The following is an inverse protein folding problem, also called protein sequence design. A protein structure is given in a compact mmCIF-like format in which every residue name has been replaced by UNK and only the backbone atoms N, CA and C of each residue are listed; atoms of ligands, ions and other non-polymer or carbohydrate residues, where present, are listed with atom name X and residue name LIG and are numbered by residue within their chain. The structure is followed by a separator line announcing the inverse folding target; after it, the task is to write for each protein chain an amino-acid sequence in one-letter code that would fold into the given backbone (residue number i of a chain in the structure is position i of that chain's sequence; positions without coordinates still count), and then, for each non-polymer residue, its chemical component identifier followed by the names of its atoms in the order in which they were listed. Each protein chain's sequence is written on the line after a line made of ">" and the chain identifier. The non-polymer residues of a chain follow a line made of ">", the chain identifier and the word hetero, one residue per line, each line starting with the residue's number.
data_IF_620488787695
#
_entry.id   IF_620488787695
#
_cell.length_a   1.000
_cell.length_b   1.000
_cell.length_c   1.000
_cell.angle_alpha   90.00
_cell.angle_beta   90.00
_cell.angle_gamma   90.00
#
_symmetry.space_group_name_H-M   'P 1'
#
loop_
_entity.id
_entity.type
_entity.pdbx_description
1 polymer ?
#
# COMPACT_ATOMS: atom_id res chain seq x y z
N UNK A 1 50.96 42.82 -27.48
CA UNK A 1 50.57 42.09 -28.48
C UNK A 1 51.47 40.79 -27.99
N UNK A 2 53.03 40.31 -27.76
CA UNK A 2 53.57 39.28 -27.80
C UNK A 2 52.91 38.98 -26.80
N UNK A 3 52.79 39.31 -25.75
CA UNK A 3 52.65 38.20 -23.90
C UNK A 3 51.24 37.78 -24.27
N UNK A 4 50.22 37.81 -25.17
CA UNK A 4 49.12 37.37 -25.31
C UNK A 4 49.53 36.26 -26.49
N UNK A 5 49.93 36.29 -27.25
CA UNK A 5 50.45 35.16 -28.11
C UNK A 5 51.32 33.89 -27.41
N UNK A 6 52.03 34.16 -26.32
CA UNK A 6 52.47 33.58 -25.62
C UNK A 6 51.94 32.29 -24.46
N UNK A 7 50.81 33.41 -23.73
CA UNK A 7 49.82 32.20 -23.41
C UNK A 7 48.80 31.63 -24.11
N UNK A 8 48.33 31.94 -25.49
CA UNK A 8 47.68 30.96 -26.26
C UNK A 8 48.32 29.41 -26.75
N UNK A 9 50.02 29.63 -26.55
CA UNK A 9 50.29 28.55 -27.12
C UNK A 9 50.50 27.23 -25.68
N UNK A 10 51.08 28.41 -24.60
CA UNK A 10 51.24 27.75 -23.42
C UNK A 10 49.58 26.98 -23.12
N UNK A 11 48.59 27.87 -22.89
CA UNK A 11 47.07 26.97 -22.94
C UNK A 11 46.30 25.95 -23.91
N UNK A 12 47.38 25.92 -25.21
CA UNK A 12 46.93 24.92 -26.55
C UNK A 12 47.92 23.62 -26.22
N UNK A 13 48.97 23.75 -25.63
CA UNK A 13 50.16 22.77 -24.99
C UNK A 13 49.31 22.08 -24.02
N UNK A 14 49.02 23.00 -22.93
CA UNK A 14 48.12 22.24 -21.44
C UNK A 14 46.93 21.57 -22.12
N UNK A 15 46.20 22.01 -23.05
CA UNK A 15 44.71 21.77 -23.69
C UNK A 15 45.15 19.85 -24.14
N UNK A 16 46.43 20.23 -24.87
CA UNK A 16 46.89 18.90 -25.83
C UNK A 16 47.41 17.98 -25.07
N UNK A 17 48.21 18.27 -23.77
CA UNK A 17 48.38 17.32 -22.63
C UNK A 17 47.38 16.38 -22.02
N UNK A 18 46.38 17.35 -21.80
CA UNK A 18 45.59 17.14 -20.46
C UNK A 18 44.65 16.16 -22.08
N UNK A 19 44.08 16.40 -22.60
CA UNK A 19 43.58 15.61 -23.81
C UNK A 19 44.39 14.10 -24.71
N UNK A 20 45.03 13.89 -24.47
CA UNK A 20 46.33 13.05 -24.41
C UNK A 20 46.46 11.72 -23.58
N UNK A 21 46.19 12.57 -21.83
CA UNK A 21 45.87 12.07 -20.80
C UNK A 21 44.81 11.27 -20.77
N UNK A 22 43.58 12.22 -20.96
CA UNK A 22 42.21 11.82 -20.95
C UNK A 22 42.33 10.28 -22.11
N UNK A 23 42.77 10.38 -23.18
CA UNK A 23 43.26 9.37 -24.37
C UNK A 23 43.50 8.19 -23.79
N UNK A 24 44.55 8.21 -22.98
CA UNK A 24 45.53 7.09 -22.45
C UNK A 24 44.22 6.79 -21.21
N UNK A 25 43.78 7.60 -20.17
CA UNK A 25 43.31 6.66 -19.51
C UNK A 25 41.68 6.20 -20.30
N UNK A 26 41.55 6.83 -21.01
CA UNK A 26 40.00 5.92 -21.50
C UNK A 26 40.39 4.87 -22.35
N UNK A 27 41.43 5.00 -23.08
CA UNK A 27 42.19 3.52 -23.54
C UNK A 27 42.19 2.23 -22.61
N UNK A 28 42.93 3.03 -21.56
CA UNK A 28 42.95 2.06 -20.62
C UNK A 28 42.21 1.57 -19.70
N UNK A 29 40.97 2.22 -19.55
CA UNK A 29 39.20 1.80 -19.04
C UNK A 29 38.69 1.05 -19.85
N UNK A 30 38.92 1.23 -21.23
CA UNK A 30 38.16 -0.17 -21.90
C UNK A 30 39.14 -1.16 -22.14
N UNK A 31 40.22 -1.24 -21.94
CA UNK A 31 41.11 -2.44 -21.48
C UNK A 31 40.60 -2.95 -20.65
N UNK A 32 40.47 -2.47 -19.44
CA UNK A 32 40.04 -3.08 -18.19
C UNK A 32 38.30 -3.41 -18.29
N UNK A 33 37.78 -2.91 -18.62
CA UNK A 33 36.04 -3.33 -19.45
C UNK A 33 36.35 -4.27 -19.79
N UNK A 34 37.09 -4.53 -20.96
CA UNK A 34 36.84 -5.48 -22.23
C UNK A 34 37.60 -7.21 -21.07
N UNK A 35 38.41 -6.59 -20.46
CA UNK A 35 39.04 -7.72 -19.63
C UNK A 35 38.14 -8.35 -18.42
N UNK A 36 37.59 -7.39 -17.75
CA UNK A 36 37.02 -7.92 -16.58
C UNK A 36 35.23 -8.49 -17.23
N UNK A 37 34.88 -8.19 -18.15
CA UNK A 37 33.68 -8.41 -18.95
C UNK A 37 33.73 -9.98 -19.54
N UNK A 38 34.94 -10.00 -19.60
CA UNK A 38 35.11 -11.50 -20.30
C UNK A 38 35.49 -12.72 -18.50
N UNK A 39 35.95 -11.94 -17.80
CA UNK A 39 36.23 -12.91 -16.58
C UNK A 39 35.60 -13.08 -15.62
N UNK A 40 34.14 -12.58 -15.87
CA UNK A 40 32.74 -12.51 -15.25
C UNK A 40 31.88 -11.31 -15.41
N UNK A 41 32.29 -10.60 -15.85
CA UNK A 41 31.31 -8.87 -15.87
C UNK A 41 30.00 -9.59 -16.66
N UNK A 42 29.82 -10.33 -17.57
CA UNK A 42 28.72 -10.84 -18.16
C UNK A 42 27.65 -11.60 -16.94
N UNK A 43 28.19 -12.47 -16.42
CA UNK A 43 27.44 -13.00 -14.86
C UNK A 43 27.37 -11.83 -14.15
N UNK A 44 27.81 -11.28 -13.68
CA UNK A 44 27.22 -10.12 -12.74
C UNK A 44 26.30 -9.19 -13.22
N UNK A 45 27.00 -8.34 -14.60
CA UNK A 45 25.70 -7.47 -15.35
C UNK A 45 24.24 -8.35 -15.45
N UNK A 46 24.27 -9.97 -16.20
CA UNK A 46 22.85 -10.41 -16.18
C UNK A 46 22.38 -10.32 -14.30
N UNK A 47 23.01 -10.91 -13.48
CA UNK A 47 22.05 -11.26 -12.25
C UNK A 47 21.92 -9.98 -12.13
N UNK A 48 22.76 -8.68 -11.81
CA UNK A 48 21.95 -7.49 -11.62
C UNK A 48 21.27 -6.65 -12.16
N UNK A 49 21.35 -7.30 -13.96
CA UNK A 49 20.05 -6.84 -14.54
C UNK A 49 18.87 -7.62 -14.28
N UNK A 50 19.13 -8.41 -13.84
CA UNK A 50 17.78 -9.59 -13.00
C UNK A 50 17.33 -9.16 -11.99
N UNK A 51 18.03 -8.42 -11.18
CA UNK A 51 17.30 -8.03 -10.09
C UNK A 51 16.59 -6.91 -9.96
N UNK A 52 17.48 -6.44 -10.69
CA UNK A 52 17.01 -5.00 -11.43
C UNK A 52 15.39 -5.38 -12.05
N UNK A 53 15.86 -6.27 -12.96
CA UNK A 53 14.28 -6.60 -13.66
C UNK A 53 12.88 -6.83 -12.49
N UNK A 54 13.39 -7.60 -11.96
CA UNK A 54 12.32 -7.71 -10.93
C UNK A 54 11.79 -6.77 -10.03
N UNK A 55 12.75 -5.99 -9.88
CA UNK A 55 12.03 -5.13 -8.83
C UNK A 55 11.69 -3.96 -9.73
N UNK A 56 11.66 -3.08 -11.01
CA UNK A 56 10.91 -2.66 -11.83
C UNK A 56 9.39 -3.18 -11.84
N UNK A 57 9.32 -4.85 -11.81
CA UNK A 57 8.12 -5.58 -12.39
C UNK A 57 7.23 -5.48 -11.25
N UNK A 58 7.89 -5.91 -10.32
CA UNK A 58 7.40 -5.31 -8.78
C UNK A 58 6.77 -4.27 -8.46
N UNK A 59 7.47 -3.22 -8.50
CA UNK A 59 6.55 -1.38 -8.62
C UNK A 59 5.87 -1.56 -9.42
N UNK A 60 5.86 -1.61 -11.23
CA UNK A 60 4.58 -1.70 -11.65
C UNK A 60 3.47 -2.17 -10.71
N UNK A 61 3.58 -3.13 -10.69
CA UNK A 61 2.60 -4.51 -10.05
C UNK A 61 2.21 -3.41 -9.36
N UNK A 62 2.88 -2.96 -7.84
CA UNK A 62 2.06 -2.18 -7.36
C UNK A 62 1.73 -0.78 -7.29
N UNK A 63 2.26 -0.18 -8.34
CA UNK A 63 1.76 1.17 -9.10
C UNK A 63 0.53 0.44 -9.77
N UNK A 64 0.15 -0.45 -10.31
CA UNK A 64 -1.31 -0.96 -11.00
C UNK A 64 -2.19 -0.90 -10.01
N UNK A 65 -2.35 -1.47 -8.96
CA UNK A 65 -3.15 -2.16 -7.62
C UNK A 65 -3.15 -1.18 -7.18
N UNK A 66 -2.65 0.38 -6.70
CA UNK A 66 -2.58 1.34 -6.45
C UNK A 66 -3.78 2.46 -7.23
N UNK A 67 -3.25 2.21 -8.49
CA UNK A 67 -4.32 3.41 -9.43
C UNK A 67 -6.03 2.52 -9.44
N UNK A 68 -6.15 1.12 -9.33
CA UNK A 68 -7.15 0.20 -9.39
C UNK A 68 -8.16 0.76 -7.88
N UNK A 69 -6.92 0.97 -6.59
CA UNK A 69 -7.87 1.11 -5.74
C UNK A 69 -8.50 2.76 -5.65
N UNK A 70 -7.71 3.79 -6.00
CA UNK A 70 -7.87 5.01 -6.37
C UNK A 70 -9.07 5.10 -6.77
N UNK A 71 -9.67 4.15 -7.87
CA UNK A 71 -10.97 4.26 -8.41
C UNK A 71 -12.48 4.14 -7.51
N UNK A 72 -12.07 3.06 -6.70
CA UNK A 72 -13.03 2.80 -5.51
C UNK A 72 -13.09 4.14 -4.25
N UNK A 73 -11.85 5.20 -4.51
CA UNK A 73 -11.74 6.24 -4.20
C UNK A 73 -12.79 7.32 -4.04
N UNK A 74 -12.77 7.23 -5.72
CA UNK A 74 -13.52 8.01 -6.44
C UNK A 74 -15.16 8.33 -6.99
N UNK A 75 -15.15 6.67 -6.67
CA UNK A 75 -16.75 6.34 -7.09
C UNK A 75 -17.79 6.55 -5.54
N UNK A 76 -16.92 6.69 -4.71
CA UNK A 76 -17.38 6.33 -3.24
C UNK A 76 -17.35 8.09 -2.26
N UNK A 77 -16.51 8.96 -3.54
CA UNK A 77 -16.39 10.59 -3.08
C UNK A 77 -17.21 11.25 -2.73
N UNK A 78 -18.46 11.45 -3.66
CA UNK A 78 -19.37 12.10 -3.68
C UNK A 78 -20.63 11.68 -2.49
N UNK A 79 -20.72 10.06 -1.69
CA UNK A 79 -21.15 9.91 -0.57
C UNK A 79 -20.58 10.70 0.38
N UNK A 80 -19.09 11.18 0.48
CA UNK A 80 -18.61 11.34 1.59
C UNK A 80 -18.94 12.99 1.64
N UNK A 81 -20.27 13.25 1.74
CA UNK A 81 -20.72 14.73 2.49
C UNK A 81 -20.72 14.87 3.97
N UNK A 82 -19.81 16.49 4.61
CA UNK A 82 -19.83 16.45 5.98
C UNK A 82 -21.18 16.47 6.37
N UNK A 83 -21.90 15.82 6.90
CA UNK A 83 -22.74 15.83 8.06
C UNK A 83 -23.20 16.37 8.85
N UNK A 84 -23.76 17.19 9.52
CA UNK A 84 -23.88 18.47 10.42
C UNK A 84 -24.05 17.53 11.93
N UNK A 85 -23.42 17.35 12.35
CA UNK A 85 -23.14 16.65 13.88
C UNK A 85 -22.66 15.16 14.24
N UNK A 86 -21.65 14.77 15.39
CA UNK A 86 -21.32 13.53 15.69
C UNK A 86 -22.15 12.68 15.11
N UNK A 87 -21.44 11.59 14.78
CA UNK A 87 -22.18 10.19 14.48
C UNK A 87 -22.93 9.64 15.92
N UNK A 88 -23.99 9.01 15.36
CA UNK A 88 -24.62 8.20 16.67
C UNK A 88 -23.86 7.55 17.58
N UNK A 89 -23.73 7.49 18.80
CA UNK A 89 -23.25 6.84 19.60
C UNK A 89 -23.69 5.17 19.66
N UNK A 90 -22.15 4.34 19.92
CA UNK A 90 -22.55 2.93 19.83
C UNK A 90 -23.42 2.23 20.42
N UNK A 91 -23.99 1.37 20.24
CA UNK A 91 -24.83 0.81 21.70
C UNK A 91 -24.11 -0.97 21.56
N UNK A 92 -23.01 -1.03 22.69
CA UNK A 92 -22.34 -2.33 23.01
C UNK A 92 -23.07 -3.68 22.63
N UNK A 93 -24.78 -3.42 23.35
CA UNK A 93 -25.91 -4.52 23.38
C UNK A 93 -26.55 -5.28 21.95
N UNK A 94 -26.14 -3.70 20.93
CA UNK A 94 -26.88 -4.36 19.55
C UNK A 94 -25.72 -4.87 18.38
N UNK A 95 -25.84 -5.59 17.69
CA UNK A 95 -25.29 -6.48 16.69
C UNK A 95 -24.77 -5.21 15.75
N UNK A 96 -23.38 -5.74 15.98
CA UNK A 96 -22.51 -5.14 15.62
C UNK A 96 -21.14 -5.58 14.49
N UNK A 97 -20.98 -5.10 13.35
CA UNK A 97 -19.97 -5.17 12.32
C UNK A 97 -18.54 -4.48 12.51
N UNK A 98 -17.63 -5.24 12.76
CA UNK A 98 -16.38 -4.88 13.04
C UNK A 98 -15.82 -5.58 11.39
N UNK A 99 -14.74 -3.76 11.33
CA UNK A 99 -14.35 -3.98 9.90
C UNK A 99 -12.50 -3.98 10.02
N UNK A 100 -12.09 -5.25 9.72
CA UNK A 100 -10.93 -5.14 9.83
C UNK A 100 -10.00 -4.53 8.68
N UNK A 101 -9.71 -3.39 8.69
CA UNK A 101 -9.39 -2.28 7.11
C UNK A 101 -7.89 -2.66 7.46
N UNK A 102 -7.38 -2.42 6.20
CA UNK A 102 -5.93 -1.44 6.31
C UNK A 102 -6.09 -0.04 5.59
N UNK A 103 -4.41 0.18 5.29
CA UNK A 103 -4.59 2.01 4.50
C UNK A 103 -5.16 2.12 3.61
N UNK A 104 -5.81 1.05 2.75
CA UNK A 104 -6.80 1.26 1.52
C UNK A 104 -8.43 1.60 1.86
N UNK A 105 -8.55 2.87 1.53
CA UNK A 105 -10.05 3.52 2.15
C UNK A 105 -11.05 3.22 1.01
N UNK A 106 -10.99 2.38 -0.16
CA UNK A 106 -11.42 2.32 -1.35
C UNK A 106 -12.06 0.66 -1.13
N UNK A 107 -11.40 -0.15 -0.57
CA UNK A 107 -11.23 -1.32 0.03
C UNK A 107 -12.16 -1.57 1.10
N UNK A 108 -11.57 -0.68 2.27
CA UNK A 108 -13.19 -0.68 3.73
C UNK A 108 -14.04 -0.06 2.67
N UNK A 109 -14.55 0.71 2.30
CA UNK A 109 -16.00 1.56 1.60
C UNK A 109 -16.71 0.02 1.12
N UNK A 110 -15.78 -0.49 -0.25
CA UNK A 110 -16.64 -1.42 -0.47
C UNK A 110 -16.74 -2.66 0.29
N UNK A 111 -15.86 -3.12 0.88
CA UNK A 111 -16.52 -4.16 2.35
C UNK A 111 -17.77 -3.75 2.94
N UNK A 112 -17.82 -2.40 3.65
CA UNK A 112 -19.08 -1.55 4.28
C UNK A 112 -19.93 -2.11 3.24
N UNK A 113 -19.93 -1.32 2.09
CA UNK A 113 -21.22 -1.80 1.24
C UNK A 113 -21.64 -3.41 0.96
N UNK A 114 -20.63 -3.86 0.55
CA UNK A 114 -20.33 -5.47 0.80
C UNK A 114 -21.68 -6.02 1.71
N UNK A 115 -20.95 -5.61 3.14
CA UNK A 115 -21.59 -6.29 4.15
C UNK A 115 -23.09 -5.79 4.37
N UNK A 116 -23.58 -4.27 4.06
CA UNK A 116 -24.40 -3.94 4.19
C UNK A 116 -25.82 -4.55 2.47
N UNK A 117 -25.30 -5.18 1.44
CA UNK A 117 -26.10 -5.63 0.69
C UNK A 117 -26.47 -7.53 0.68
N UNK A 118 -25.29 -7.73 2.22
CA UNK A 118 -25.37 -9.18 2.52
C UNK A 118 -26.29 -9.45 3.79
N UNK A 119 -26.26 -8.25 4.42
CA UNK A 119 -26.97 -8.09 5.81
C UNK A 119 -27.69 -7.21 6.18
N UNK A 120 -28.64 -6.80 5.24
CA UNK A 120 -29.47 -5.22 5.45
C UNK A 120 -30.04 -5.14 6.55
N UNK A 121 -29.87 -3.91 7.14
CA UNK A 121 -30.05 -3.44 8.59
C UNK A 121 -30.08 -4.21 9.53
N UNK A 122 -29.65 -5.44 9.64
CA UNK A 122 -29.03 -6.55 10.62
C UNK A 122 -27.91 -6.21 11.44
N UNK A 123 -26.81 -5.06 10.77
CA UNK A 123 -26.18 -4.56 12.00
C UNK A 123 -26.50 -3.08 12.76
N UNK A 124 -26.42 -2.60 13.40
CA UNK A 124 -26.67 -1.39 14.12
C UNK A 124 -25.20 -0.73 14.23
N UNK A 125 -24.27 -1.47 15.23
CA UNK A 125 -23.11 -0.93 14.98
C UNK A 125 -22.14 -0.87 13.72
N UNK A 126 -21.13 -0.33 13.50
CA UNK A 126 -19.99 -0.37 12.35
C UNK A 126 -18.88 0.05 13.30
N UNK A 127 -17.65 -0.80 13.55
CA UNK A 127 -16.54 -0.49 14.31
C UNK A 127 -15.65 -0.69 13.50
N UNK A 128 -14.98 -0.05 12.97
CA UNK A 128 -13.29 -0.34 12.46
C UNK A 128 -12.41 -0.51 12.73
N UNK A 129 -11.42 -0.88 12.49
CA UNK A 129 -10.63 -1.71 13.93
C UNK A 129 -9.38 -1.33 12.27
N UNK A 130 -8.06 -1.03 12.66
CA UNK A 130 -6.72 -0.78 12.02
C UNK A 130 -5.44 -0.94 12.53
N UNK A 131 -4.62 -1.66 11.58
CA UNK A 131 -3.00 -1.24 12.80
C UNK A 131 -1.98 -1.00 11.29
N UNK A 132 -1.36 -0.14 12.11
CA UNK A 132 -0.21 0.78 10.97
C UNK A 132 0.87 -0.10 11.33
N UNK A 133 2.11 -0.70 10.33
CA UNK A 133 2.68 -1.44 10.48
C UNK A 133 3.86 -0.80 10.69
N UNK A 134 4.71 0.00 11.76
CA UNK A 134 6.07 0.66 11.91
C UNK A 134 7.10 0.00 11.53
N UNK A 135 7.63 -0.10 10.57
CA UNK A 135 8.84 -0.64 9.77
C UNK A 135 10.20 -0.64 10.60
N UNK A 136 11.13 -1.40 11.04
CA UNK A 136 12.76 -0.82 11.47
C UNK A 136 13.12 0.18 11.16
N UNK A 137 13.75 0.84 9.84
CA UNK A 137 13.70 1.48 8.99
C UNK A 137 12.99 3.08 9.65
N UNK A 138 11.78 3.22 9.87
CA UNK A 138 10.96 4.15 10.91
C UNK A 138 10.80 4.34 11.59
N UNK A 139 11.98 3.22 12.83
CA UNK A 139 12.07 3.52 14.28
C UNK A 139 12.88 4.90 14.47
N UNK A 140 13.32 4.98 13.85
CA UNK A 140 14.38 6.61 13.76
C UNK A 140 13.52 7.42 13.50
N UNK A 141 12.80 7.84 12.96
CA UNK A 141 12.08 8.51 12.43
C UNK A 141 10.46 9.08 13.05
N UNK A 142 10.56 10.05 14.36
CA UNK A 142 9.28 10.20 14.76
C UNK A 142 8.16 11.14 13.79
N UNK A 143 8.85 11.48 12.85
CA UNK A 143 7.76 12.59 11.98
C UNK A 143 7.37 10.73 10.78
N UNK A 144 8.03 9.75 10.56
CA UNK A 144 7.57 8.48 9.80
C UNK A 144 6.19 7.89 10.42
N UNK A 145 6.63 8.11 12.02
CA UNK A 145 5.09 7.40 12.75
C UNK A 145 3.74 8.38 12.75
N UNK A 146 4.35 9.52 13.09
CA UNK A 146 3.49 10.88 12.97
C UNK A 146 2.16 10.68 11.60
N UNK A 147 3.43 10.84 10.71
CA UNK A 147 2.71 10.42 9.26
C UNK A 147 1.81 9.23 9.45
N UNK A 148 2.24 8.02 9.28
CA UNK A 148 1.35 6.47 9.26
C UNK A 148 0.42 6.95 10.13
N UNK A 149 0.46 7.40 11.59
CA UNK A 149 -0.75 7.84 12.10
C UNK A 149 -1.77 8.24 12.15
N UNK A 150 -1.39 9.75 11.44
CA UNK A 150 -2.07 10.59 10.64
C UNK A 150 -3.25 10.05 9.61
N UNK A 151 -2.13 9.22 8.07
CA UNK A 151 -3.31 8.86 7.22
C UNK A 151 -4.29 7.19 7.75
N UNK A 152 -3.49 6.93 8.86
CA UNK A 152 -4.23 5.72 8.77
C UNK A 152 -5.61 6.64 9.89
N UNK A 153 -5.56 7.33 10.77
CA UNK A 153 -6.45 7.82 11.28
C UNK A 153 -7.61 8.30 10.34
N UNK A 154 -7.02 9.56 9.34
CA UNK A 154 -8.01 10.03 8.31
C UNK A 154 -8.75 8.72 7.50
N UNK A 155 -8.08 7.66 7.38
CA UNK A 155 -8.94 6.86 6.29
C UNK A 155 -9.93 5.79 7.37
N UNK A 156 -10.11 5.74 8.76
CA UNK A 156 -10.88 5.91 9.49
C UNK A 156 -11.78 6.25 9.73
N UNK A 157 -11.90 7.66 9.94
CA UNK A 157 -12.23 9.44 9.89
C UNK A 157 -13.65 9.12 9.05
N UNK A 158 -12.82 8.52 7.50
CA UNK A 158 -13.46 8.51 6.49
C UNK A 158 -14.90 7.53 6.51
N UNK A 159 -14.04 6.46 6.94
CA UNK A 159 -15.20 5.50 6.89
C UNK A 159 -16.08 5.46 8.15
N UNK A 160 -15.88 6.14 8.88
CA UNK A 160 -17.05 6.48 10.58
C UNK A 160 -18.40 7.40 9.59
N UNK A 161 -16.96 8.63 8.93
CA UNK A 161 -18.32 9.44 8.10
C UNK A 161 -19.09 8.84 7.10
N UNK A 162 -18.64 7.83 6.47
CA UNK A 162 -19.95 7.39 5.85
C UNK A 162 -20.99 5.94 6.22
N UNK A 163 -20.26 5.49 7.43
CA UNK A 163 -21.09 4.72 7.75
C UNK A 163 -22.40 5.69 8.36
N UNK A 164 -22.38 6.85 8.95
CA UNK A 164 -22.89 7.93 9.56
C UNK A 164 -24.01 8.41 8.44
N UNK A 165 -23.50 8.77 7.22
CA UNK A 165 -24.13 8.96 6.24
C UNK A 165 -25.30 7.56 5.88
N UNK A 166 -24.66 6.64 5.93
CA UNK A 166 -25.83 5.76 6.12
C UNK A 166 -26.76 5.50 7.13
N UNK A 167 -26.71 6.31 8.03
CA UNK A 167 -27.45 6.24 9.36
C UNK A 167 -26.66 5.40 10.75
N UNK A 168 -25.41 4.68 10.10
CA UNK A 168 -25.44 4.09 11.20
C UNK A 168 -24.45 4.42 12.41
N UNK A 169 -24.60 3.97 13.78
CA UNK A 169 -23.90 4.19 14.74
C UNK A 169 -22.66 3.46 14.53
N UNK A 170 -21.49 4.76 15.02
CA UNK A 170 -19.96 3.82 14.16
C UNK A 170 -18.91 4.60 15.05
N UNK A 171 -17.54 3.94 15.19
CA UNK A 171 -16.86 4.26 16.16
C UNK A 171 -15.15 3.52 15.28
N UNK A 172 -14.28 3.97 16.01
CA UNK A 172 -13.25 2.96 15.24
C UNK A 172 -11.71 2.69 16.17
N UNK A 173 -10.98 2.04 15.68
CA UNK A 173 -9.74 1.71 17.15
C UNK A 173 -8.25 1.18 16.17
N UNK A 174 -7.46 1.57 16.75
CA UNK A 174 -5.70 1.83 15.90
C UNK A 174 -4.44 1.31 16.85
N UNK A 175 -4.24 0.48 16.36
CA UNK A 175 -2.76 -0.11 17.04
C UNK A 175 -1.69 0.37 16.40
N UNK A 176 -0.70 0.31 16.44
CA UNK A 176 0.69 0.74 15.75
C UNK A 176 1.90 -0.64 16.34
N UNK A 177 2.27 -1.05 15.59
CA UNK A 177 3.61 -2.21 16.37
C UNK A 177 4.44 -2.56 14.51
N UNK A 178 5.19 -3.78 15.09
CA UNK A 178 6.00 -3.99 14.13
C UNK A 178 5.33 -5.74 13.40
N UNK A 179 4.54 -5.89 14.64
CA UNK A 179 4.06 -7.65 14.18
C UNK A 179 2.57 -6.70 13.79
N UNK A 180 1.86 -6.53 12.74
CA UNK A 180 0.52 -6.93 12.63
C UNK A 180 -0.56 -7.16 12.52
N UNK A 181 -0.12 -9.19 13.08
CA UNK A 181 -1.04 -9.95 13.12
C UNK A 181 -1.49 -10.02 14.70
N UNK A 182 -0.24 -9.69 15.23
CA UNK A 182 -0.31 -9.19 16.98
C UNK A 182 -1.15 -8.12 17.37
N UNK A 183 -0.76 -7.32 17.01
CA UNK A 183 -1.47 -5.79 17.44
C UNK A 183 -2.91 -6.62 16.84
N UNK A 184 -3.30 -6.76 15.52
CA UNK A 184 -5.03 -6.92 14.88
C UNK A 184 -5.36 -8.27 16.12
N UNK A 185 -4.82 -9.08 16.40
CA UNK A 185 -5.06 -10.23 17.57
C UNK A 185 -5.55 -9.43 18.87
N UNK A 186 -4.64 -8.58 19.45
CA UNK A 186 -4.79 -7.53 20.93
C UNK A 186 -5.45 -6.72 20.46
N UNK A 187 -5.85 -5.95 19.25
CA UNK A 187 -6.89 -5.06 18.94
C UNK A 187 -8.51 -5.51 19.13
N UNK A 188 -8.29 -7.05 18.50
CA UNK A 188 -9.81 -7.40 17.96
C UNK A 188 -10.27 -8.17 19.33
N UNK A 189 -9.30 -8.91 20.51
CA UNK A 189 -9.64 -9.15 21.72
C UNK A 189 -10.66 -7.97 22.69
N UNK A 190 -9.81 -7.24 22.53
CA UNK A 190 -10.64 -6.05 23.20
C UNK A 190 -11.65 -5.28 22.68
N UNK A 191 -11.84 -5.44 21.78
CA UNK A 191 -13.67 -5.12 20.55
C UNK A 191 -14.58 -5.90 20.73
N UNK A 192 -14.01 -7.06 20.91
CA UNK A 192 -14.92 -8.51 21.36
C UNK A 192 -15.11 -7.90 22.46
N UNK A 193 -14.50 -7.73 23.54
CA UNK A 193 -15.10 -7.56 24.63
C UNK A 193 -16.03 -6.40 25.11
N UNK A 194 -15.83 -5.47 23.98
CA UNK A 194 -16.50 -4.12 24.27
C UNK A 194 -18.05 -4.27 23.57
N UNK A 195 -17.84 -5.17 22.58
CA UNK A 195 -19.10 -5.42 21.85
C UNK A 195 -19.00 -7.23 21.61
N UNK A 196 -19.76 -8.03 22.66
CA UNK A 196 -19.61 -9.16 22.63
C UNK A 196 -20.69 -9.68 21.34
N UNK A 197 -21.67 -9.12 21.15
CA UNK A 197 -22.63 -9.61 19.93
C UNK A 197 -21.42 -9.27 18.26
N UNK A 198 -20.44 -9.02 18.46
CA UNK A 198 -20.20 -8.89 17.18
C UNK A 198 -19.42 -10.25 15.93
N UNK A 199 -19.53 -9.32 14.82
CA UNK A 199 -19.18 -10.57 13.91
C UNK A 199 -18.42 -9.80 13.03
N UNK A 200 -16.77 -9.96 12.62
CA UNK A 200 -15.72 -9.51 12.21
C UNK A 200 -15.49 -10.06 10.48
N UNK A 201 -14.96 -8.98 10.07
CA UNK A 201 -14.86 -8.69 8.50
C UNK A 201 -13.95 -8.33 8.32
N UNK A 202 -13.02 -9.19 7.53
CA UNK A 202 -12.07 -9.10 6.68
C UNK A 202 -11.99 -8.83 5.22
N UNK A 203 -11.19 -7.88 4.45
CA UNK A 203 -10.96 -8.20 3.20
C UNK A 203 -10.19 -8.54 2.37
N UNK A 204 -10.22 -9.81 0.83
CA UNK A 204 -9.40 -10.29 0.44
C UNK A 204 -9.48 -9.71 -1.31
N UNK A 205 -8.39 -9.14 -1.52
CA UNK A 205 -8.25 -8.64 -2.69
C UNK A 205 -7.93 -9.49 -3.41
N UNK A 206 -9.37 -9.85 -4.71
CA UNK A 206 -8.98 -11.09 -5.94
C UNK A 206 -8.98 -10.26 -7.22
N UNK A 207 -7.63 -10.72 -8.13
CA UNK A 207 -7.84 -10.18 -9.46
C UNK A 207 -8.62 -11.04 -10.39
N UNK A 208 -9.22 -10.57 -11.35
CA UNK A 208 -9.80 -11.24 -12.32
C UNK A 208 -8.87 -12.13 -13.33
N UNK A 209 -7.51 -11.82 -13.35
CA UNK A 209 -6.67 -12.18 -14.33
C UNK A 209 -5.11 -12.78 -13.07
N UNK A 210 -5.93 -14.09 -12.37
CA UNK A 210 -5.13 -15.31 -11.65
C UNK A 210 -3.60 -15.42 -12.13
N UNK A 211 -2.41 -15.05 -12.45
CA UNK A 211 -1.07 -14.98 -12.94
C UNK A 211 -0.96 -15.69 -11.28
N UNK A 212 -0.06 -17.39 -11.85
CA UNK A 212 0.30 -18.30 -10.81
C UNK A 212 1.66 -16.96 -9.88
N UNK A 213 2.16 -16.53 -10.27
CA UNK A 213 3.01 -15.86 -9.26
C UNK A 213 2.16 -14.63 -8.27
N UNK A 214 0.72 -13.91 -8.82
CA UNK A 214 0.08 -13.21 -7.87
C UNK A 214 -0.03 -14.01 -6.56
N UNK A 215 -0.27 -15.29 -7.20
CA UNK A 215 -0.57 -15.74 -5.40
C UNK A 215 0.88 -16.22 -4.28
N UNK A 216 1.48 -16.12 -4.65
CA UNK A 216 3.20 -15.70 -3.59
C UNK A 216 3.53 -14.24 -3.43
N UNK A 217 2.57 -13.64 -4.03
CA UNK A 217 2.60 -12.28 -3.85
C UNK A 217 2.23 -11.47 -2.99
N UNK A 218 1.01 -12.07 -2.93
CA UNK A 218 -0.50 -11.88 -2.04
C UNK A 218 -0.26 -12.03 -0.64
N UNK A 219 -0.69 -10.99 0.59
CA UNK A 219 -0.29 -11.23 1.85
C UNK A 219 -1.38 -11.99 2.21
N UNK A 220 -1.35 -13.25 2.89
CA UNK A 220 -2.19 -13.80 3.18
C UNK A 220 -2.83 -13.55 4.53
N UNK A 221 -2.38 -12.40 4.89
CA UNK A 221 -2.66 -12.04 6.61
C UNK A 221 -4.48 -11.98 7.00
N UNK A 222 -5.42 -11.98 5.88
CA UNK A 222 -6.79 -12.23 6.12
C UNK A 222 -7.09 -13.31 6.50
N UNK A 223 -6.39 -14.80 5.95
CA UNK A 223 -6.66 -15.87 6.63
C UNK A 223 -5.69 -16.45 7.84
N UNK A 224 -4.69 -15.88 8.09
CA UNK A 224 -4.03 -16.05 9.36
C UNK A 224 -4.41 -15.39 10.54
N UNK A 225 -4.94 -13.84 10.44
CA UNK A 225 -5.93 -13.50 11.23
C UNK A 225 -7.27 -14.10 11.77
N UNK A 226 -7.89 -14.55 10.61
CA UNK A 226 -8.99 -15.80 10.69
C UNK A 226 -8.94 -17.00 11.45
N UNK A 227 -7.56 -17.28 11.43
CA UNK A 227 -7.40 -18.68 11.84
C UNK A 227 -7.26 -18.25 13.19
N UNK A 228 -6.09 -16.85 14.15
CA UNK A 228 -6.08 -16.40 15.19
C UNK A 228 -6.94 -16.31 16.04
N UNK A 229 -8.22 -15.15 15.45
CA UNK A 229 -9.18 -14.78 15.90
C UNK A 229 -10.14 -16.26 16.17
N UNK A 230 -10.24 -17.23 15.34
CA UNK A 230 -11.52 -18.17 15.59
C UNK A 230 -10.62 -18.97 16.46
N UNK A 231 -9.15 -19.04 17.27
CA UNK A 231 -8.69 -19.89 18.30
C UNK A 231 -9.01 -19.00 19.75
N UNK A 232 -9.44 -17.56 19.29
CA UNK A 232 -10.50 -16.98 20.51
C UNK A 232 -11.90 -17.23 20.27
N UNK A 233 -12.36 -17.77 20.00
CA UNK A 233 -14.08 -18.19 19.48
C UNK A 233 -14.36 -16.47 18.89
N UNK A 234 -13.81 -15.96 17.86
CA UNK A 234 -14.29 -14.96 17.21
C UNK A 234 -14.17 -15.31 15.74
N UNK A 235 -15.36 -14.27 15.38
CA UNK A 235 -15.77 -15.66 14.46
C UNK A 235 -15.24 -13.98 13.08
N UNK A 236 -14.48 -15.07 11.85
CA UNK A 236 -14.21 -13.76 10.66
C UNK A 236 -14.95 -14.51 9.74
N UNK A 237 -15.50 -13.43 9.00
CA UNK A 237 -15.73 -13.20 7.66
C UNK A 237 -14.76 -12.87 6.64
N UNK A 238 -13.96 -14.06 5.29
CA UNK A 238 -13.35 -12.89 4.68
C UNK A 238 -14.32 -12.50 3.35
N UNK A 239 -14.25 -11.46 2.99
CA UNK A 239 -14.97 -11.13 1.70
C UNK A 239 -14.39 -11.04 0.78
N UNK A 240 -14.38 -11.57 -0.55
CA UNK A 240 -13.76 -10.90 -1.69
C UNK A 240 -13.80 -9.71 -2.06
N UNK A 241 -13.15 -8.67 -2.64
CA UNK A 241 -12.84 -7.46 -3.31
C UNK A 241 -12.50 -7.69 -4.49
N UNK A 242 -13.29 -7.87 -5.72
CA UNK A 242 -13.37 -7.84 -7.07
C UNK A 242 -12.49 -6.50 -7.65
N UNK A 243 -11.18 -6.79 -7.96
CA UNK A 243 -10.57 -5.55 -8.78
C UNK A 243 -10.75 -5.84 -10.49
N UNK A 244 -12.00 -5.43 -10.89
CA UNK A 244 -11.82 -5.43 -12.47
C UNK A 244 -10.74 -4.26 -12.92
N UNK A 245 -10.70 -5.10 -13.68
CA UNK A 245 -9.57 -3.93 -14.61
C UNK A 245 -10.97 -3.63 -15.76
N UNK A 246 -11.07 -1.79 -15.82
CA UNK A 246 -11.92 -1.34 -16.79
C UNK A 246 -11.57 -1.77 -18.24
N UNK A 247 -12.74 -2.41 -18.85
CA UNK A 247 -12.46 -2.75 -20.17
C UNK A 247 -12.93 -1.00 -20.24
N UNK A 248 -11.45 -0.33 -21.31
CA UNK A 248 -11.64 0.95 -21.99
C UNK A 248 -13.40 1.12 -22.29
N UNK A 249 -14.52 2.02 -22.27
CA UNK A 249 -15.65 2.83 -22.54
C UNK A 249 -15.71 2.15 -24.20
N UNK A 250 -16.03 1.31 -24.48
CA UNK A 250 -16.57 1.38 -26.36
C UNK A 250 -17.62 2.93 -26.32
N UNK A 251 -16.36 3.73 -27.34
CA UNK A 251 -17.08 4.50 -27.95
C UNK A 251 -18.41 4.03 -28.99
N UNK A 252 -19.40 4.70 -28.48
CA UNK A 252 -20.50 4.27 -29.13
C UNK A 252 -20.09 4.86 -30.39
N UNK A 253 -19.73 4.19 -31.71
CA UNK A 253 -19.75 4.88 -33.05
C UNK A 253 -20.95 4.67 -33.34
N UNK A 254 -21.18 6.07 -34.19
CA UNK A 254 -22.36 6.96 -34.92
C UNK A 254 -23.14 5.88 -35.34
#
# INVERSE_FOLDING_TARGET
>A
WWKQRRDDDFARRRLALSGFALLITLAILVVIVIERFLQGGIVTLGITSLVVGVGLLIRRHYGWVRRLTRHFEREHRWRLQDLDGPPPATDPAQPTAVFLVSANRGVGLHTVDRVEKLFPGHFRNFVFVSVGVVDSESYGSEQALTTLQYETRATLDALVNYAHVQGRASSWHDAYGSDRLLELERLSLEVRRQFPNSVFFASRLVFETEHWWNRWLHSQTPLAIQRVLNEHGIEVVILPVMLRAESTPRDPTP
#
